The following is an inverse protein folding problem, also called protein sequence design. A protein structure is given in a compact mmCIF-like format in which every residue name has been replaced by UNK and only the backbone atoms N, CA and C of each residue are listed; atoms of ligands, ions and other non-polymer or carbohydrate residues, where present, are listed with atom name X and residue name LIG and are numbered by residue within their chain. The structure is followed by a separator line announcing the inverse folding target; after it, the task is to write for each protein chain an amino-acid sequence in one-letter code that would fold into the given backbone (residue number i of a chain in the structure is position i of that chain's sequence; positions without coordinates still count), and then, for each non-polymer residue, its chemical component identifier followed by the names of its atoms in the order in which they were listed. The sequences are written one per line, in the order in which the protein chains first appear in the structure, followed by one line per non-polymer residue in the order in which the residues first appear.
data_IF_698809786994
#
_entry.id   IF_698809786994
#
_cell.length_a   1.000
_cell.length_b   1.000
_cell.length_c   1.000
_cell.angle_alpha   90.00
_cell.angle_beta   90.00
_cell.angle_gamma   90.00
#
_symmetry.space_group_name_H-M   'P 1'
#
loop_
_entity.id
_entity.type
_entity.pdbx_description
1 polymer ?
#
# COMPACT_ATOMS: atom_id res chain seq x y z
N UNK A 1 13.78 19.44 17.96
CA UNK A 1 13.11 18.76 19.09
C UNK A 1 13.78 19.20 19.99
N UNK A 2 15.34 19.10 19.87
CA UNK A 2 16.33 19.36 21.35
C UNK A 2 16.15 21.46 21.03
N UNK A 3 15.80 21.79 20.64
CA UNK A 3 15.70 23.37 20.72
C UNK A 3 14.07 23.69 21.91
N UNK A 4 13.59 22.45 21.39
CA UNK A 4 11.96 22.99 21.75
C UNK A 4 11.58 22.22 23.43
N UNK A 5 12.76 20.86 23.54
CA UNK A 5 12.44 20.33 24.95
C UNK A 5 13.78 19.85 25.12
N UNK A 6 13.82 19.85 26.85
CA UNK A 6 15.07 19.33 27.16
C UNK A 6 14.71 17.41 27.20
N UNK A 7 16.09 16.51 27.42
CA UNK A 7 16.06 15.51 26.86
C UNK A 7 15.20 14.25 28.09
N UNK A 8 15.01 15.19 29.15
CA UNK A 8 14.54 14.18 30.12
C UNK A 8 13.16 14.33 29.85
N UNK A 9 12.40 14.82 28.45
CA UNK A 9 10.88 15.12 28.04
C UNK A 9 10.93 13.81 27.06
N UNK A 10 11.74 14.84 25.74
CA UNK A 10 11.97 14.18 23.88
C UNK A 10 12.63 13.86 23.76
N UNK A 11 13.51 13.20 23.46
CA UNK A 11 14.90 12.87 23.02
C UNK A 11 14.47 11.96 21.90
N UNK A 12 16.21 11.95 20.94
CA UNK A 12 15.57 11.28 19.52
C UNK A 12 16.81 10.51 19.59
N UNK A 13 16.49 9.62 19.25
CA UNK A 13 17.59 8.31 18.86
C UNK A 13 17.39 7.64 17.57
N UNK A 14 19.00 8.62 16.64
CA UNK A 14 19.06 8.03 15.50
C UNK A 14 19.90 6.68 15.49
N UNK A 15 19.99 5.93 14.34
CA UNK A 15 20.80 4.47 14.13
C UNK A 15 20.12 4.06 13.39
N UNK A 16 20.63 2.57 13.17
CA UNK A 16 20.61 1.80 11.95
C UNK A 16 19.78 0.18 13.15
N UNK A 17 19.90 -0.74 12.55
CA UNK A 17 19.39 -2.27 12.83
C UNK A 17 20.12 -2.67 14.47
N UNK A 18 21.38 -1.83 14.88
CA UNK A 18 22.06 -1.94 16.03
C UNK A 18 21.40 -1.58 17.36
N UNK A 19 21.11 0.10 17.10
CA UNK A 19 20.64 0.75 17.89
C UNK A 19 19.27 0.81 18.31
N UNK A 20 18.28 0.35 17.02
CA UNK A 20 17.55 0.28 17.54
C UNK A 20 16.79 -1.51 17.63
N UNK A 21 17.74 -2.11 17.86
CA UNK A 21 17.84 -3.35 18.61
C UNK A 21 18.06 -3.39 20.83
N UNK A 22 19.25 -1.94 20.42
CA UNK A 22 19.57 -1.92 21.68
C UNK A 22 18.32 -0.76 22.58
N UNK A 23 17.91 -0.34 21.93
CA UNK A 23 16.61 0.33 22.18
C UNK A 23 15.51 0.02 22.25
N UNK A 24 15.49 -1.33 22.16
CA UNK A 24 13.85 -2.38 22.37
C UNK A 24 14.16 -3.07 22.81
N UNK A 25 15.54 -3.46 23.70
CA UNK A 25 15.95 -4.13 24.97
C UNK A 25 15.91 -3.10 26.35
N UNK A 26 15.71 -1.62 26.15
CA UNK A 26 15.65 -1.36 27.30
C UNK A 26 13.71 -1.56 27.67
N UNK A 27 13.86 -0.66 28.95
CA UNK A 27 12.33 -0.79 29.51
C UNK A 27 11.18 0.59 29.26
N UNK A 28 10.00 -0.01 28.34
CA UNK A 28 9.41 1.34 27.87
C UNK A 28 7.70 1.09 29.07
N UNK A 29 7.28 1.93 29.33
CA UNK A 29 5.93 1.79 29.62
C UNK A 29 5.20 1.99 28.32
N UNK A 30 5.19 2.33 27.24
CA UNK A 30 4.30 1.88 26.01
C UNK A 30 5.11 2.40 24.81
N UNK A 31 5.17 1.15 23.62
CA UNK A 31 5.67 1.02 22.47
C UNK A 31 4.73 1.49 21.41
N UNK A 32 4.95 2.29 20.90
CA UNK A 32 4.24 2.45 19.11
C UNK A 32 5.21 1.95 18.58
N UNK A 33 4.93 1.33 17.62
CA UNK A 33 6.02 1.20 16.17
C UNK A 33 5.14 1.21 15.30
N UNK A 34 5.40 1.48 13.98
CA UNK A 34 5.14 1.46 12.60
C UNK A 34 6.40 0.93 11.83
N UNK A 35 5.54 -0.18 10.80
CA UNK A 35 7.03 -0.50 9.72
C UNK A 35 6.86 -1.93 9.96
N UNK A 36 7.58 -3.13 9.36
CA UNK A 36 7.16 -4.35 8.89
C UNK A 36 7.09 -5.24 9.62
N UNK A 37 5.88 -6.09 9.22
CA UNK A 37 5.38 -7.08 10.10
C UNK A 37 6.26 -7.77 10.68
N UNK A 38 7.81 -8.40 10.20
CA UNK A 38 8.58 -9.15 10.97
C UNK A 38 9.32 -8.29 12.03
N UNK A 39 9.50 -7.06 11.71
CA UNK A 39 10.11 -6.69 12.85
C UNK A 39 9.09 -5.93 14.11
N UNK A 40 7.97 -5.96 13.23
CA UNK A 40 6.65 -5.24 14.27
C UNK A 40 6.74 -6.70 15.47
N UNK A 41 7.04 -7.95 14.75
CA UNK A 41 6.71 -9.52 15.85
C UNK A 41 8.23 -8.95 17.00
N UNK A 42 9.44 -8.80 16.11
CA UNK A 42 10.45 -8.39 17.00
C UNK A 42 10.01 -7.36 18.39
N UNK A 43 9.61 -6.28 17.83
CA UNK A 43 8.85 -5.30 18.96
C UNK A 43 8.12 -6.06 19.95
N UNK A 44 7.09 -6.96 19.89
CA UNK A 44 6.72 -7.50 20.64
C UNK A 44 6.83 -8.59 21.43
N UNK A 45 7.77 -9.46 21.02
CA UNK A 45 8.92 -10.46 21.71
C UNK A 45 9.94 -9.59 22.95
N UNK A 46 10.25 -8.18 21.94
CA UNK A 46 10.87 -7.74 23.46
C UNK A 46 10.31 -7.04 24.48
N UNK A 47 9.21 -6.38 23.68
CA UNK A 47 7.86 -5.90 24.65
C UNK A 47 7.22 -6.58 26.07
N UNK A 48 7.25 -8.12 25.59
CA UNK A 48 6.86 -9.09 26.42
C UNK A 48 7.49 -9.72 27.88
N UNK A 49 9.45 -8.96 27.50
CA UNK A 49 9.77 -9.57 28.68
C UNK A 49 9.80 -8.46 30.00
N UNK A 50 9.03 -7.05 29.15
CA UNK A 50 8.50 -6.25 30.39
C UNK A 50 7.37 -5.92 30.75
N UNK A 51 6.40 -6.55 29.78
CA UNK A 51 4.73 -6.69 29.76
C UNK A 51 4.22 -5.68 30.00
N UNK A 52 5.45 -4.63 28.28
CA UNK A 52 4.85 -3.45 27.93
C UNK A 52 3.92 -3.14 27.21
N UNK A 53 2.84 -2.31 27.12
CA UNK A 53 1.82 -1.81 26.00
C UNK A 53 2.45 -1.39 24.42
N UNK A 54 2.14 -2.40 23.44
CA UNK A 54 2.30 -2.17 22.12
C UNK A 54 1.05 -1.88 21.35
N UNK A 55 1.32 -0.36 20.80
CA UNK A 55 0.76 -0.49 19.27
C UNK A 55 1.12 -0.46 17.95
N UNK A 56 0.82 -1.64 17.51
CA UNK A 56 1.98 -1.41 15.69
C UNK A 56 0.83 -0.79 14.22
N UNK A 57 1.58 -0.39 14.17
CA UNK A 57 1.04 0.01 12.80
C UNK A 57 1.97 -0.29 11.47
N UNK A 58 1.18 -1.51 11.16
CA UNK A 58 1.92 -2.41 9.72
C UNK A 58 1.27 -2.06 8.44
N UNK A 59 1.78 -3.00 7.46
CA UNK A 59 1.21 -2.44 6.21
C UNK A 59 0.32 -3.80 5.70
N UNK A 60 0.18 -4.24 4.51
CA UNK A 60 -0.40 -5.27 3.74
C UNK A 60 -0.45 -5.07 2.84
N UNK A 61 -1.42 -6.04 1.87
CA UNK A 61 -2.08 -5.94 0.36
C UNK A 61 -3.38 -5.57 0.14
N UNK A 62 -3.14 -3.97 0.36
CA UNK A 62 -4.21 -3.35 0.43
C UNK A 62 -4.99 -3.67 -0.97
N UNK A 63 -6.33 -4.13 -0.56
CA UNK A 63 -7.13 -4.07 -2.15
C UNK A 63 -7.68 -2.88 -2.51
N UNK A 64 -7.72 -2.57 -3.69
CA UNK A 64 -8.45 -2.05 -4.77
C UNK A 64 -9.27 -2.63 -5.35
N UNK A 65 -10.82 -2.49 -4.97
CA UNK A 65 -11.67 -3.24 -5.85
C UNK A 65 -12.48 -2.28 -6.96
N UNK A 66 -12.99 -2.68 -7.84
CA UNK A 66 -13.43 -1.21 -9.55
C UNK A 66 -14.38 -2.62 -9.52
N UNK A 67 -15.56 -2.32 -9.35
CA UNK A 67 -17.22 -2.56 -9.98
C UNK A 67 -17.15 -2.31 -11.11
N UNK A 68 -18.56 -2.97 -12.22
CA UNK A 68 -19.41 -2.15 -13.49
C UNK A 68 -19.87 -0.92 -13.25
N UNK A 69 -20.01 -0.11 -12.26
CA UNK A 69 -20.64 0.93 -12.33
C UNK A 69 -19.77 2.13 -12.05
N UNK A 70 -18.52 1.59 -11.54
CA UNK A 70 -17.65 2.64 -11.28
C UNK A 70 -17.25 3.86 -12.16
N UNK A 71 -17.35 5.07 -12.30
CA UNK A 71 -17.05 6.05 -12.53
C UNK A 71 -15.64 6.14 -13.08
N UNK A 72 -15.20 5.15 -14.30
CA UNK A 72 -14.14 4.99 -14.95
C UNK A 72 -12.71 6.32 -14.97
N UNK A 73 -12.83 6.87 -15.25
CA UNK A 73 -12.11 8.34 -14.97
C UNK A 73 -11.70 8.89 -13.85
N UNK A 74 -12.94 9.30 -13.04
CA UNK A 74 -12.89 9.08 -11.46
C UNK A 74 -11.81 8.06 -10.70
N UNK A 75 -12.10 6.43 -11.14
CA UNK A 75 -11.34 5.76 -10.44
C UNK A 75 -9.88 5.51 -11.27
N UNK A 76 -9.79 6.06 -12.22
CA UNK A 76 -8.46 5.88 -12.39
C UNK A 76 -7.49 6.73 -11.84
N UNK A 77 -7.83 8.38 -11.95
CA UNK A 77 -7.28 9.52 -11.07
C UNK A 77 -7.13 9.50 -9.94
N UNK A 78 -7.92 8.61 -9.07
CA UNK A 78 -7.59 8.60 -7.80
C UNK A 78 -7.10 7.26 -7.59
N UNK A 79 -6.79 6.15 -8.22
CA UNK A 79 -6.06 5.07 -8.00
C UNK A 79 -4.86 5.37 -8.27
N UNK A 80 -3.87 6.39 -9.65
CA UNK A 80 -2.77 6.82 -9.73
C UNK A 80 -2.56 7.35 -9.13
N UNK A 81 -2.88 8.20 -8.47
CA UNK A 81 -2.76 9.11 -7.28
C UNK A 81 -1.87 8.21 -5.82
N UNK A 82 -3.15 7.71 -5.29
CA UNK A 82 -3.08 7.04 -4.30
C UNK A 82 -1.85 5.95 -4.21
N UNK A 83 -2.16 5.05 -5.58
CA UNK A 83 -0.84 4.13 -6.12
C UNK A 83 0.85 4.88 -5.93
N UNK A 84 0.75 5.89 -6.58
CA UNK A 84 2.29 6.24 -7.34
C UNK A 84 2.69 7.23 -6.23
N UNK A 85 1.56 8.21 -5.03
CA UNK A 85 2.13 8.90 -4.18
C UNK A 85 3.56 8.55 -3.25
N UNK A 86 4.26 8.69 -3.13
CA UNK A 86 5.96 8.22 -2.59
C UNK A 86 5.99 7.32 -3.47
N UNK A 87 6.42 6.80 -4.52
CA UNK A 87 6.02 6.08 -5.30
C UNK A 87 6.14 4.79 -4.96
N UNK A 88 4.66 4.53 -4.70
CA UNK A 88 4.01 3.22 -3.72
C UNK A 88 4.64 2.95 -2.50
N UNK A 89 5.63 4.06 -1.94
CA UNK A 89 6.43 3.29 -0.61
C UNK A 89 5.41 3.56 0.81
N UNK A 90 3.95 3.54 0.62
CA UNK A 90 2.72 3.83 1.47
C UNK A 90 2.09 2.89 2.11
N UNK A 91 2.08 2.38 3.38
CA UNK A 91 1.62 1.33 4.25
C UNK A 91 -0.26 1.09 3.65
N UNK A 92 -0.92 2.29 2.78
CA UNK A 92 -2.09 2.45 2.35
C UNK A 92 -2.00 2.40 0.87
N UNK A 93 -1.35 2.19 0.40
CA UNK A 93 -1.28 2.61 -1.47
C UNK A 93 -2.08 1.14 -1.66
N UNK A 94 -3.12 1.62 -2.61
CA UNK A 94 -3.38 0.28 -3.68
C UNK A 94 -2.66 -0.67 -4.06
N UNK A 95 -2.33 -2.06 -2.98
CA UNK A 95 -1.72 -2.66 -3.57
C UNK A 95 -1.63 -3.60 -4.59
N UNK A 96 -3.06 -4.08 -5.12
CA UNK A 96 -3.63 -4.37 -5.96
C UNK A 96 -4.82 -3.85 -6.38
N UNK A 97 -5.61 -4.18 -7.98
CA UNK A 97 -6.58 -4.00 -8.05
C UNK A 97 -7.63 -5.41 -8.55
N UNK A 98 -8.90 -5.33 -8.25
CA UNK A 98 -9.90 -6.41 -8.04
C UNK A 98 -10.67 -5.87 -8.85
N UNK A 99 -10.80 -5.97 -10.74
CA UNK A 99 -11.22 -5.56 -11.66
C UNK A 99 -12.55 -6.43 -11.96
N UNK A 100 -13.94 -5.88 -12.11
CA UNK A 100 -14.70 -6.62 -12.65
C UNK A 100 -14.01 -7.00 -13.81
N UNK A 101 -14.20 -7.74 -14.78
CA UNK A 101 -13.96 -8.46 -15.45
C UNK A 101 -14.46 -7.84 -17.19
N UNK A 102 -15.99 -7.04 -17.39
CA UNK A 102 -16.34 -6.51 -18.20
C UNK A 102 -15.73 -5.26 -18.59
N UNK A 103 -15.18 -3.96 -17.21
CA UNK A 103 -14.36 -3.34 -17.76
C UNK A 103 -13.01 -3.29 -17.31
N UNK A 104 -12.09 -4.34 -17.36
CA UNK A 104 -10.86 -4.61 -17.32
C UNK A 104 -9.84 -3.71 -18.28
N UNK A 105 -10.34 -3.59 -19.63
CA UNK A 105 -9.77 -2.98 -20.50
C UNK A 105 -9.68 -1.18 -20.44
N UNK A 106 -11.41 -1.00 -20.11
CA UNK A 106 -11.81 0.53 -20.45
C UNK A 106 -10.82 0.77 -19.12
N UNK A 107 -10.42 0.06 -18.07
CA UNK A 107 -9.93 0.75 -16.49
C UNK A 107 -8.44 0.79 -16.48
N UNK A 108 -7.86 0.03 -17.20
CA UNK A 108 -6.29 -0.44 -17.87
C UNK A 108 -5.87 1.19 -19.04
N UNK A 109 -6.64 1.35 -19.25
CA UNK A 109 -6.44 2.56 -20.86
C UNK A 109 -6.76 3.88 -19.89
N UNK A 110 -8.25 3.42 -18.73
CA UNK A 110 -7.62 5.35 -17.98
C UNK A 110 -6.54 5.23 -17.19
N UNK A 111 -6.52 4.11 -16.61
CA UNK A 111 -4.76 4.26 -15.63
C UNK A 111 -3.68 4.15 -16.56
N UNK A 112 -3.51 4.11 -17.79
CA UNK A 112 -2.27 4.45 -18.63
C UNK A 112 -2.21 6.04 -19.21
N UNK A 113 -3.18 6.29 -19.42
CA UNK A 113 -3.62 7.60 -19.59
C UNK A 113 -3.16 8.45 -19.09
N UNK A 114 -3.78 8.34 -17.43
CA UNK A 114 -3.64 9.15 -16.29
C UNK A 114 -2.16 9.37 -15.89
N UNK A 115 -1.71 8.15 -15.85
CA UNK A 115 -0.14 8.04 -15.49
C UNK A 115 0.44 8.73 -16.26
N UNK A 116 0.23 8.69 -17.58
CA UNK A 116 0.75 10.12 -18.55
C UNK A 116 0.89 11.65 -18.31
N UNK A 117 -0.88 11.48 -17.64
CA UNK A 117 -0.93 12.89 -17.76
C UNK A 117 -0.18 13.38 -15.87
N UNK A 118 -0.24 12.57 -15.00
CA UNK A 118 0.45 12.61 -13.93
C UNK A 118 2.05 13.02 -13.83
N UNK A 119 2.71 12.06 -14.96
CA UNK A 119 4.09 11.50 -14.59
C UNK A 119 4.44 12.16 -15.70
N UNK A 120 4.21 12.41 -17.14
CA UNK A 120 4.59 12.95 -18.03
C UNK A 120 4.75 11.47 -19.66
N UNK A 121 5.55 11.62 -20.23
CA UNK A 121 6.19 10.79 -21.32
C UNK A 121 7.35 9.68 -20.49
N UNK A 122 8.09 10.66 -19.70
CA UNK A 122 9.64 10.01 -19.25
C UNK A 122 9.66 10.43 -17.98
N UNK A 123 9.15 9.37 -16.79
CA UNK A 123 8.35 9.47 -15.44
C UNK A 123 10.05 9.73 -14.65
N UNK A 124 10.77 8.76 -15.61
CA UNK A 124 12.47 8.74 -14.77
C UNK A 124 13.16 9.99 -14.28
N UNK A 125 12.87 10.73 -15.84
CA UNK A 125 13.40 11.98 -15.54
C UNK A 125 12.39 13.36 -15.05
N UNK A 126 11.51 12.85 -14.77
CA UNK A 126 10.54 14.40 -14.02
C UNK A 126 11.20 14.32 -12.49
N UNK A 127 11.32 15.61 -12.13
CA UNK A 127 12.22 15.74 -10.93
C UNK A 127 11.16 15.73 -9.60
N UNK A 128 9.88 15.53 -9.93
CA UNK A 128 9.02 15.89 -9.12
C UNK A 128 8.61 14.25 -8.51
N UNK A 129 8.80 13.28 -9.71
CA UNK A 129 8.89 11.75 -9.31
C UNK A 129 9.99 11.28 -8.42
N UNK A 130 9.59 10.97 -7.15
CA UNK A 130 10.45 10.28 -6.40
C UNK A 130 11.26 8.74 -6.69
N UNK A 131 12.33 8.42 -5.68
CA UNK A 131 13.44 7.15 -5.69
C UNK A 131 12.58 6.31 -4.74
N UNK A 132 13.12 5.01 -5.05
CA UNK A 132 13.32 3.70 -4.04
C UNK A 132 14.39 4.34 -2.80
N UNK A 133 13.67 4.28 -1.52
CA UNK A 133 14.48 4.28 -0.33
C UNK A 133 15.71 3.50 -0.32
N UNK A 134 16.14 2.42 -0.67
CA UNK A 134 17.35 1.97 -1.11
C UNK A 134 17.67 0.82 -1.73
N UNK A 135 19.05 0.43 -2.59
CA UNK A 135 19.15 -0.80 -3.17
C UNK A 135 18.53 -1.75 -3.23
N UNK A 136 18.47 -2.12 -2.02
CA UNK A 136 17.66 -3.71 -1.63
C UNK A 136 15.80 -3.36 -2.15
N UNK A 137 15.88 -2.44 -1.92
CA UNK A 137 13.98 -2.29 -2.09
C UNK A 137 14.22 -1.99 -3.34
N UNK A 138 14.85 -1.50 -3.85
CA UNK A 138 15.38 -0.97 -5.46
C UNK A 138 15.33 -2.37 -6.74
N UNK A 139 16.14 -3.74 -5.65
CA UNK A 139 16.38 -4.80 -6.71
C UNK A 139 15.22 -5.36 -6.22
N UNK A 140 14.67 -5.74 -5.12
CA UNK A 140 13.06 -6.48 -4.63
C UNK A 140 12.38 -6.36 -5.66
N UNK A 141 11.72 -4.91 -6.21
CA UNK A 141 10.64 -4.42 -6.44
C UNK A 141 11.02 -4.83 -8.07
N UNK A 142 12.29 -4.69 -8.60
CA UNK A 142 12.90 -5.33 -9.98
C UNK A 142 12.37 -6.62 -10.14
N UNK A 143 12.38 -7.62 -9.17
CA UNK A 143 12.24 -8.75 -8.99
C UNK A 143 10.72 -8.78 -9.13
N UNK A 144 9.90 -8.40 -9.21
CA UNK A 144 8.69 -8.54 -9.03
C UNK A 144 7.73 -8.37 -10.62
N UNK A 145 8.73 -7.70 -11.08
CA UNK A 145 7.95 -7.25 -12.11
C UNK A 145 8.23 -8.17 -13.66
N UNK A 146 6.98 -8.83 -13.23
CA UNK A 146 6.60 -9.57 -15.05
C UNK A 146 7.10 -8.83 -16.22
N UNK A 147 7.78 -8.38 -17.21
CA UNK A 147 7.85 -7.80 -18.50
C UNK A 147 6.92 -8.00 -19.32
N UNK A 148 6.50 -9.48 -19.52
CA UNK A 148 5.30 -9.95 -19.96
C UNK A 148 4.04 -9.83 -19.87
N UNK A 149 3.55 -9.18 -18.58
CA UNK A 149 2.54 -8.72 -18.25
C UNK A 149 2.50 -7.07 -17.82
N UNK A 150 3.62 -6.62 -18.30
CA UNK A 150 3.40 -5.14 -18.46
C UNK A 150 2.78 -4.30 -19.14
N UNK A 151 1.96 -3.29 -18.97
CA UNK A 151 0.76 -2.73 -20.29
C UNK A 151 1.58 -1.38 -20.00
N UNK A 152 2.19 -0.89 -19.26
CA UNK A 152 2.73 0.73 -18.88
C UNK A 152 3.77 0.43 -17.91
N UNK A 153 5.22 1.51 -18.43
CA UNK A 153 6.20 1.02 -17.35
C UNK A 153 7.06 0.23 -17.14
N UNK A 154 7.54 -0.67 -16.54
CA UNK A 154 8.68 -1.02 -16.51
C UNK A 154 10.21 -1.03 -16.64
N UNK A 155 10.00 0.08 -16.93
CA UNK A 155 11.54 0.74 -16.70
C UNK A 155 12.06 1.38 -15.78
N UNK A 156 13.44 1.35 -15.54
CA UNK A 156 13.97 1.32 -14.37
C UNK A 156 15.59 2.45 -14.09
N UNK A 157 16.18 2.96 -13.60
CA UNK A 157 17.60 3.66 -13.77
C UNK A 157 17.89 3.13 -11.63
N UNK A 158 18.87 2.37 -11.68
CA UNK A 158 19.46 2.00 -10.71
C UNK A 158 20.16 2.49 -10.10
N UNK A 159 20.94 3.51 -10.84
CA UNK A 159 21.91 4.69 -10.26
C UNK A 159 20.91 5.91 -9.62
N UNK A 160 20.33 6.43 -9.76
CA UNK A 160 19.84 7.10 -9.30
C UNK A 160 17.89 6.40 -8.66
N UNK A 161 17.94 5.06 -8.68
CA UNK A 161 16.78 3.86 -7.94
C UNK A 161 15.18 4.51 -8.46
N UNK A 162 15.19 5.08 -9.01
CA UNK A 162 14.12 5.03 -9.73
C UNK A 162 13.49 3.90 -10.67
N UNK A 163 12.10 3.44 -10.38
CA UNK A 163 10.90 2.82 -11.16
C UNK A 163 10.12 3.40 -11.52
N UNK A 164 9.47 3.42 -13.11
CA UNK A 164 8.85 3.94 -13.58
C UNK A 164 7.15 3.55 -12.98
N UNK A 165 6.23 4.64 -12.89
CA UNK A 165 4.97 3.76 -12.89
C UNK A 165 4.50 2.56 -13.67
N UNK A 166 4.48 1.59 -13.18
CA UNK A 166 4.23 0.04 -13.70
C UNK A 166 3.01 -0.45 -13.62
N UNK A 167 2.18 -0.85 -14.56
CA UNK A 167 1.00 -1.35 -14.29
C UNK A 167 1.09 -3.05 -14.96
N UNK A 168 0.72 -3.91 -14.33
CA UNK A 168 0.55 -5.35 -14.92
C UNK A 168 -0.70 -5.68 -15.30
N UNK A 169 -1.09 -6.50 -16.38
CA UNK A 169 -2.26 -7.10 -16.34
C UNK A 169 -2.18 -8.34 -16.46
N UNK A 170 -3.25 -9.51 -16.81
CA UNK A 170 -3.32 -10.94 -16.79
C UNK A 170 -2.41 -11.32 -15.29
N UNK A 171 -2.43 -10.31 -14.48
CA UNK A 171 -1.83 -11.08 -12.86
C UNK A 171 -2.70 -12.22 -12.40
N UNK A 172 -2.25 -13.37 -11.72
CA UNK A 172 -2.80 -14.37 -10.59
C UNK A 172 -2.13 -14.74 -9.43
N UNK A 173 -2.48 -14.88 -8.11
CA UNK A 173 -2.26 -14.97 -7.18
C UNK A 173 -0.89 -15.91 -7.02
N UNK A 174 -0.39 -16.31 -7.89
CA UNK A 174 0.83 -17.31 -8.19
C UNK A 174 2.29 -16.52 -8.88
N UNK A 175 1.79 -15.41 -9.26
CA UNK A 175 2.59 -14.16 -9.74
C UNK A 175 3.48 -13.49 -8.55
N UNK A 176 5.33 -13.11 -8.50
CA UNK A 176 5.60 -13.03 -7.63
C UNK A 176 5.12 -11.53 -6.82
N UNK A 177 4.57 -10.86 -7.83
CA UNK A 177 4.05 -9.36 -7.27
C UNK A 177 2.85 -9.56 -6.27
N UNK A 178 2.36 -10.57 -6.16
CA UNK A 178 1.29 -10.78 -5.62
C UNK A 178 1.56 -11.44 -4.10
N UNK A 179 2.90 -12.22 -3.88
CA UNK A 179 3.53 -12.89 -2.47
C UNK A 179 3.69 -11.95 -1.71
N UNK A 180 4.13 -10.92 -1.41
CA UNK A 180 4.49 -9.72 -0.78
C UNK A 180 3.89 -8.52 -1.28
N UNK A 181 3.79 -7.89 0.31
CA UNK A 181 2.98 -6.47 -0.13
C UNK A 181 3.99 -5.72 -1.09
N UNK A 182 3.85 -5.13 -2.01
CA UNK A 182 4.96 -4.72 -2.96
C UNK A 182 5.65 -3.12 -2.60
N UNK A 183 4.79 -1.99 -1.61
CA UNK A 183 5.55 -1.26 -1.33
C UNK A 183 6.44 -0.23 -2.19
N UNK A 184 5.78 0.10 -3.57
CA UNK A 184 6.34 0.40 -4.49
C UNK A 184 5.34 0.62 -5.83
N UNK A 185 6.22 1.46 -7.22
CA UNK A 185 5.69 1.65 -8.10
C UNK A 185 5.08 0.99 -9.16
N UNK A 186 4.37 -0.06 -8.56
CA UNK A 186 4.03 -1.50 -9.19
C UNK A 186 2.62 -1.93 -9.49
N UNK A 187 2.13 -1.96 -9.93
CA UNK A 187 0.29 -2.09 -10.14
C UNK A 187 -0.12 -3.09 -10.94
N UNK A 188 -0.47 -4.61 -9.70
CA UNK A 188 -1.11 -5.75 -10.76
C UNK A 188 -2.74 -5.52 -11.11
N UNK A 189 -2.96 -5.51 -11.92
CA UNK A 189 -4.84 -6.01 -12.22
C UNK A 189 -4.83 -7.17 -12.46
N UNK A 190 -5.39 -7.58 -11.09
CA UNK A 190 -6.60 -9.32 -10.93
C UNK A 190 -8.33 -9.07 -11.79
N UNK A 191 -8.66 -9.85 -12.04
CA UNK A 191 -10.20 -9.68 -12.73
C UNK A 191 -11.19 -10.83 -11.71
N UNK A 192 -12.47 -10.50 -11.27
CA UNK A 192 -13.19 -11.54 -10.98
C UNK A 192 -14.48 -11.60 -11.92
N UNK A 193 -15.11 -12.50 -11.85
CA UNK A 193 -16.79 -12.37 -12.29
C UNK A 193 -18.01 -11.90 -11.46
N UNK A 194 -18.10 -12.17 -10.50
CA UNK A 194 -18.81 -11.42 -9.63
C UNK A 194 -18.22 -10.79 -8.33
N UNK A 195 -19.08 -10.12 -7.82
CA UNK A 195 -18.88 -9.14 -6.54
C UNK A 195 -18.54 -10.07 -5.08
N UNK A 196 -19.36 -11.03 -4.91
CA UNK A 196 -18.82 -12.46 -3.79
C UNK A 196 -17.90 -12.93 -4.25
N UNK A 197 -17.21 -13.20 -5.14
CA UNK A 197 -15.72 -13.56 -5.63
C UNK A 197 -14.79 -12.44 -5.49
N UNK A 198 -14.70 -11.22 -5.32
CA UNK A 198 -13.80 -10.54 -5.15
C UNK A 198 -13.76 -10.18 -3.60
N UNK A 199 -15.23 -10.07 -2.72
CA UNK A 199 -15.63 -10.05 -1.74
C UNK A 199 -14.39 -11.80 -0.72
N UNK A 200 -14.78 -12.59 -1.71
CA UNK A 200 -14.33 -13.81 -0.85
C UNK A 200 -12.66 -13.66 -0.85
N UNK A 201 -12.07 -13.37 -1.99
CA UNK A 201 -10.93 -13.17 -2.41
C UNK A 201 -9.85 -12.31 -1.07
N UNK A 202 -10.79 -11.23 -0.84
CA UNK A 202 -10.57 -9.95 0.36
C UNK A 202 -10.48 -11.02 1.85
N UNK A 203 -11.36 -12.15 1.73
CA UNK A 203 -11.98 -12.80 2.96
C UNK A 203 -10.56 -13.65 3.07
N UNK A 204 -10.07 -14.09 1.97
CA UNK A 204 -9.14 -15.53 2.32
C UNK A 204 -7.72 -14.95 2.44
N UNK A 205 -7.42 -13.67 2.64
CA UNK A 205 -6.47 -12.94 2.47
C UNK A 205 -6.24 -12.71 3.77
N UNK A 206 -5.01 -12.76 4.75
CA UNK A 206 -4.47 -11.39 5.86
C UNK A 206 -5.62 -10.32 5.33
N UNK A 207 -5.79 -9.63 6.68
CA UNK A 207 -6.34 -8.58 7.00
C UNK A 207 -6.01 -7.42 6.18
N UNK A 208 -6.29 -6.53 5.43
CA UNK A 208 -5.41 -5.73 4.82
C UNK A 208 -5.26 -4.26 6.29
N UNK A 209 -4.47 -3.41 5.84
CA UNK A 209 -4.37 -1.61 6.38
C UNK A 209 -5.79 -0.82 5.61
N UNK A 210 -6.00 -1.02 4.74
CA UNK A 210 -6.78 -0.47 3.80
C UNK A 210 -7.33 -1.09 2.88
N UNK A 211 -8.75 -0.87 2.27
CA UNK A 211 -9.50 -1.43 1.48
C UNK A 211 -10.42 0.17 0.68
N UNK A 212 -10.18 -0.12 -0.55
CA UNK A 212 -10.91 0.93 -1.72
C UNK A 212 -11.91 -0.30 -2.34
N UNK A 213 -12.64 0.73 -2.39
CA UNK A 213 -14.06 -0.08 -3.39
C UNK A 213 -14.57 1.54 -4.34
N UNK A 214 -14.59 1.01 -5.22
CA UNK A 214 -15.12 2.16 -6.30
C UNK A 214 -16.14 1.45 -7.18
N UNK A 215 -17.54 1.69 -6.75
CA UNK A 215 -18.58 1.91 -7.23
C UNK A 215 -20.13 2.59 -6.96
N UNK A 216 -20.74 2.82 -8.24
CA UNK A 216 -22.22 3.77 -7.33
C UNK A 216 -23.18 2.86 -7.28
N UNK A 217 -23.29 1.83 -6.91
CA UNK A 217 -24.00 0.66 -6.66
C UNK A 217 -23.83 0.77 -4.89
N UNK A 218 -25.14 1.32 -3.94
CA UNK A 218 -25.39 1.97 -2.85
C UNK A 218 -25.29 0.17 -2.10
N UNK A 219 -25.79 -0.55 -2.48
CA UNK A 219 -26.23 -2.51 -2.02
C UNK A 219 -24.95 -2.95 -2.05
N UNK A 220 -23.83 -2.66 -3.34
CA UNK A 220 -22.82 -3.24 -3.03
C UNK A 220 -21.69 -2.71 -2.26
N UNK A 221 -21.54 -1.48 -2.02
CA UNK A 221 -20.88 -0.36 -1.18
C UNK A 221 -21.48 -0.92 -0.10
N UNK A 222 -22.40 -1.32 0.76
CA UNK A 222 -22.67 -1.68 1.97
C UNK A 222 -22.44 -3.59 1.97
N UNK A 223 -22.77 -3.73 1.22
CA UNK A 223 -22.27 -5.48 1.20
C UNK A 223 -20.58 -5.71 0.89
N UNK A 224 -19.64 -4.95 0.86
CA UNK A 224 -18.29 -5.13 1.06
C UNK A 224 -18.10 -4.54 1.89
N UNK A 225 -18.67 -3.20 2.78
CA UNK A 225 -17.93 -2.63 3.93
C UNK A 225 -18.41 -3.57 5.38
N UNK A 226 -19.94 -4.93 5.03
CA UNK A 226 -20.56 -5.36 5.80
C UNK A 226 -19.74 -6.65 6.47
N UNK A 227 -18.90 -7.14 5.04
CA UNK A 227 -18.28 -8.30 4.76
C UNK A 227 -16.74 -8.51 5.34
N UNK A 228 -16.36 -7.16 4.23
CA UNK A 228 -14.59 -7.32 4.49
C UNK A 228 -13.87 -6.73 5.76
N UNK A 229 -12.98 -7.17 6.66
CA UNK A 229 -12.53 -6.55 7.23
C UNK A 229 -11.15 -5.76 6.84
N UNK A 230 -11.06 -4.39 7.75
CA UNK A 230 -9.47 -3.74 7.23
C UNK A 230 -9.86 -2.94 8.20
N UNK A 231 -8.54 -2.46 8.40
CA UNK A 231 -8.17 -1.17 9.09
C UNK A 231 -8.87 0.33 8.91
N UNK A 232 -8.79 0.93 7.63
CA UNK A 232 -9.31 1.91 7.19
C UNK A 232 -9.92 2.01 5.77
N UNK A 233 -10.59 2.86 4.87
CA UNK A 233 -10.76 3.18 3.57
C UNK A 233 -11.41 3.76 3.50
N UNK A 234 -11.84 3.68 1.50
CA UNK A 234 -12.39 4.79 1.41
C UNK A 234 -13.72 4.02 -0.03
N UNK A 235 -14.56 4.91 -0.24
CA UNK A 235 -15.70 4.71 -1.17
C UNK A 235 -15.49 5.71 -2.47
N UNK A 236 -15.13 5.37 -3.35
CA UNK A 236 -14.81 5.90 -4.86
C UNK A 236 -13.86 7.07 -4.14
N UNK A 237 -12.99 6.25 -3.49
CA UNK A 237 -11.41 7.30 -3.31
C UNK A 237 -10.75 6.35 -2.66
N UNK A 238 -9.11 6.65 -3.05
CA UNK A 238 -8.09 5.89 -2.27
C UNK A 238 -7.21 7.06 -1.03
N UNK A 239 -6.44 6.14 -0.08
CA UNK A 239 -5.66 7.14 0.65
C UNK A 239 -6.47 8.34 1.11
N UNK A 240 -7.23 9.04 1.23
CA UNK A 240 -7.41 10.27 1.75
C UNK A 240 -8.40 10.21 3.30
N UNK A 241 -8.72 8.98 3.62
CA UNK A 241 -9.26 8.82 5.08
C UNK A 241 -7.71 9.04 6.18
N UNK A 242 -6.87 9.32 5.69
CA UNK A 242 -5.68 9.48 6.22
C UNK A 242 -6.21 10.90 6.53
N UNK A 243 -6.24 11.65 6.07
CA UNK A 243 -6.44 12.91 6.09
C UNK A 243 -7.14 13.80 7.26
N UNK A 244 -8.31 12.78 7.91
CA UNK A 244 -9.01 13.13 9.30
C UNK A 244 -8.03 13.00 10.28
N UNK A 245 -8.48 13.54 11.53
CA UNK A 245 -8.63 12.98 12.83
C UNK A 245 -9.70 12.77 13.50
N UNK A 246 -10.83 12.70 12.49
CA UNK A 246 -11.99 12.22 13.56
C UNK A 246 -12.30 10.65 13.62
N UNK A 247 -11.49 9.73 12.90
CA UNK A 247 -11.02 8.66 12.73
C UNK A 247 -10.13 7.64 13.19
N UNK A 248 -10.00 7.00 13.94
CA UNK A 248 -8.37 6.40 13.98
C UNK A 248 -7.87 5.47 12.70
N UNK A 249 -6.87 5.78 12.81
CA UNK A 249 -5.82 5.02 11.55
C UNK A 249 -6.43 3.52 11.37
N UNK A 250 -6.77 2.76 11.84
CA UNK A 250 -7.06 1.58 11.95
C UNK A 250 -6.11 0.96 12.22
N UNK A 251 -6.15 -0.90 11.75
CA UNK A 251 -5.25 -2.00 11.62
C UNK A 251 -6.29 -3.16 12.25
N UNK A 252 -6.22 -3.80 11.34
CA UNK A 252 -6.55 -5.63 12.29
C UNK A 252 -5.79 -6.51 11.82
N UNK A 253 -5.47 -7.69 13.21
CA UNK A 253 -4.36 -8.23 13.01
C UNK A 253 -3.14 -8.31 12.13
N UNK A 254 -2.74 -8.95 11.21
CA UNK A 254 -1.88 -9.02 10.71
C UNK A 254 -1.15 -7.42 10.11
N UNK A 255 -2.38 -6.46 10.01
CA UNK A 255 -1.93 -4.63 9.84
C UNK A 255 -1.64 -3.96 10.69
N UNK A 256 -1.78 -4.20 12.12
CA UNK A 256 -1.70 -3.44 13.34
C UNK A 256 -2.81 -4.29 14.28
#
# INVERSE_FOLDING_TARGET
IEECFADEYVAVVTGGRAENQALLNQRFDKIFFTGGKTVGREVLRHAAKYLTPVTLELGGKSPCIVDSTAKIPLAARRIVFGKYLNCGQTCVAPDYILCDKAIRDQLTDAIKSEIRRQFGKHPLENPNYGKIINRKHFQRLQGLIDSSKVVIGGQSDAKILRIAPTVMKNVTWEDAVMGEEIFGPILPILTYESLDDAIQTVESHPHPLALYFFSEDKAAQKKVLDRCHFGGGCINDTIIHLATSEMGFGGVGNSG
#
